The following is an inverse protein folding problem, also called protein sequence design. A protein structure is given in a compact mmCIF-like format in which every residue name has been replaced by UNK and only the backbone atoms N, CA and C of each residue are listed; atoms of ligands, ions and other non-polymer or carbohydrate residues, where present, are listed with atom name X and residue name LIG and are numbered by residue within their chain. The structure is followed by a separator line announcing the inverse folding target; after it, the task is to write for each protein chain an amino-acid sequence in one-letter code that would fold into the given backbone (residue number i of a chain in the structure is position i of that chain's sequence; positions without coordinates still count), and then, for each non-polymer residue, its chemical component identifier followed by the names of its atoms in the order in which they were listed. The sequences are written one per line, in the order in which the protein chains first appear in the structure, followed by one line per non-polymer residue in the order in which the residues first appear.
data_IF_781143094972
#
_entry.id   IF_781143094972
#
_cell.length_a   1.000
_cell.length_b   1.000
_cell.length_c   1.000
_cell.angle_alpha   90.00
_cell.angle_beta   90.00
_cell.angle_gamma   90.00
#
_symmetry.space_group_name_H-M   'P 1'
#
loop_
_entity.id
_entity.type
_entity.pdbx_description
1 polymer ?
#
# COMPACT_ATOMS: atom_id res chain seq x y z
N UNK A 1 22.62 20.93 63.00
CA UNK A 1 22.96 20.73 61.52
C UNK A 1 22.22 19.49 60.81
N UNK A 2 21.39 19.97 60.05
CA UNK A 2 19.79 18.64 59.45
C UNK A 2 20.77 18.48 57.96
N UNK A 3 20.85 17.44 57.72
CA UNK A 3 21.27 16.95 56.51
C UNK A 3 20.26 16.29 55.55
N UNK A 4 19.69 17.52 54.61
CA UNK A 4 18.54 17.30 53.76
C UNK A 4 19.63 16.19 52.37
N UNK A 5 19.26 15.17 52.57
CA UNK A 5 19.70 14.26 51.61
C UNK A 5 18.64 14.33 50.71
N UNK A 6 19.29 15.03 49.45
CA UNK A 6 17.97 15.26 48.48
C UNK A 6 17.80 13.76 47.18
N UNK A 7 17.20 13.49 47.48
CA UNK A 7 16.50 12.47 46.73
C UNK A 7 16.19 12.95 45.55
N UNK A 8 17.19 12.59 44.70
CA UNK A 8 17.25 12.91 42.84
C UNK A 8 16.70 12.28 42.59
N UNK A 9 15.16 11.61 42.57
CA UNK A 9 14.45 10.93 41.73
C UNK A 9 14.65 11.21 39.92
N UNK A 10 15.58 10.37 39.65
CA UNK A 10 15.93 10.67 38.08
C UNK A 10 14.52 9.73 37.11
N UNK A 11 13.67 10.26 36.87
CA UNK A 11 12.43 10.41 35.90
C UNK A 11 13.23 9.90 34.74
N UNK A 12 13.51 8.86 34.68
CA UNK A 12 13.73 7.89 33.52
C UNK A 12 12.25 7.95 32.35
N UNK A 13 11.90 9.11 31.63
CA UNK A 13 10.74 9.12 30.93
C UNK A 13 11.22 7.97 29.91
N UNK A 14 10.66 6.49 30.03
CA UNK A 14 10.51 5.82 29.06
C UNK A 14 9.84 6.55 27.67
N UNK A 15 10.38 6.79 27.14
CA UNK A 15 9.45 7.25 25.86
C UNK A 15 9.36 5.66 25.28
N UNK A 16 7.44 5.37 25.47
CA UNK A 16 7.12 4.68 25.02
C UNK A 16 7.73 4.83 23.22
N UNK A 17 8.59 4.17 22.84
CA UNK A 17 8.37 4.35 21.33
C UNK A 17 7.16 3.54 20.51
N UNK A 18 5.93 4.81 20.10
CA UNK A 18 4.47 3.82 20.08
C UNK A 18 5.12 3.06 18.98
N UNK A 19 4.84 1.60 19.19
CA UNK A 19 5.26 0.38 18.32
C UNK A 19 4.37 0.81 16.73
N UNK A 20 4.82 1.03 15.75
CA UNK A 20 4.10 1.03 14.61
C UNK A 20 3.42 0.18 14.73
N UNK A 21 2.23 0.61 14.50
CA UNK A 21 1.15 0.19 14.01
C UNK A 21 1.45 -0.69 12.38
N UNK A 22 2.06 -2.13 12.54
CA UNK A 22 2.38 -2.38 11.66
C UNK A 22 0.76 -2.71 10.57
N UNK A 23 0.45 -2.24 9.52
CA UNK A 23 -0.38 -2.50 8.77
C UNK A 23 -0.59 -3.81 8.58
N UNK A 24 -1.89 -4.29 9.03
CA UNK A 24 -1.49 -6.33 9.51
C UNK A 24 -2.33 -6.49 7.78
N UNK A 25 -0.84 -6.78 7.02
CA UNK A 25 -1.39 -6.83 5.56
C UNK A 25 -1.47 -8.71 5.41
N UNK A 26 -2.53 -9.21 4.87
CA UNK A 26 -2.81 -10.18 4.97
C UNK A 26 -3.22 -10.69 3.71
N UNK A 27 -2.22 -11.80 2.98
CA UNK A 27 -1.00 -12.55 3.64
C UNK A 27 0.09 -11.14 4.11
N UNK A 28 0.96 -11.79 4.92
CA UNK A 28 2.18 -10.74 4.93
C UNK A 28 3.18 -10.92 4.01
N UNK A 29 3.34 -9.71 3.94
CA UNK A 29 4.13 -9.97 2.10
C UNK A 29 5.76 -10.70 2.52
N UNK A 30 6.37 -11.37 1.65
CA UNK A 30 7.95 -11.70 1.42
C UNK A 30 8.79 -10.36 2.46
N UNK A 31 8.75 -9.52 2.03
CA UNK A 31 9.44 -7.96 2.90
C UNK A 31 8.73 -6.89 3.10
N UNK A 32 8.64 -6.16 3.41
CA UNK A 32 8.08 -4.92 4.07
C UNK A 32 9.40 -4.16 5.04
N UNK A 33 9.86 -3.09 4.32
CA UNK A 33 10.22 -1.93 4.94
C UNK A 33 9.85 -0.66 5.27
N UNK A 34 9.76 -0.12 6.63
CA UNK A 34 9.48 1.52 7.04
C UNK A 34 10.28 2.16 6.00
N UNK A 35 9.81 3.48 5.18
CA UNK A 35 10.95 4.00 4.62
C UNK A 35 10.76 5.50 5.50
N UNK A 36 12.04 6.12 6.22
CA UNK A 36 12.03 7.19 7.04
C UNK A 36 11.70 8.05 6.05
N UNK A 37 10.50 8.85 6.52
CA UNK A 37 10.36 10.03 5.80
C UNK A 37 9.18 10.71 6.40
N UNK A 38 8.57 11.82 5.10
CA UNK A 38 7.20 12.34 5.51
C UNK A 38 6.36 11.54 4.93
N UNK A 39 5.11 11.47 4.96
CA UNK A 39 3.88 11.32 4.49
C UNK A 39 3.62 11.63 2.98
N UNK A 40 3.51 10.72 1.52
CA UNK A 40 3.52 11.24 0.46
C UNK A 40 2.04 11.59 0.47
N UNK A 41 1.58 13.27 0.32
CA UNK A 41 0.49 13.06 0.06
C UNK A 41 -0.42 12.88 -1.36
N UNK A 42 -1.61 12.67 -1.47
CA UNK A 42 -2.48 12.10 -2.26
C UNK A 42 -3.41 13.38 -2.76
N UNK A 43 -3.30 14.45 -2.28
CA UNK A 43 -4.18 15.73 -2.85
C UNK A 43 -3.70 16.18 -4.40
N UNK A 44 -4.65 16.39 -5.25
CA UNK A 44 -3.86 17.47 -6.25
C UNK A 44 -2.77 16.19 -7.29
N UNK A 45 -3.27 14.85 -7.32
CA UNK A 45 -1.63 14.18 -7.89
C UNK A 45 -2.89 13.20 -9.31
N UNK A 46 -1.81 12.47 -9.56
CA UNK A 46 -2.46 12.14 -10.89
C UNK A 46 -1.67 10.40 -10.93
N UNK A 47 -2.30 9.63 -11.69
CA UNK A 47 -2.07 7.88 -11.80
C UNK A 47 -1.42 8.14 -13.22
N UNK A 48 -0.41 7.56 -13.48
CA UNK A 48 0.22 7.32 -14.95
C UNK A 48 0.49 6.19 -14.83
N UNK A 49 0.43 5.53 -16.12
CA UNK A 49 0.63 4.00 -16.66
C UNK A 49 1.72 4.32 -17.94
N UNK A 50 2.84 3.87 -17.67
CA UNK A 50 4.06 3.77 -18.30
C UNK A 50 3.95 3.82 -19.73
N UNK A 51 3.76 4.51 -20.77
CA UNK A 51 3.82 4.51 -22.13
C UNK A 51 3.99 2.97 -22.83
N UNK A 52 2.93 2.51 -23.60
CA UNK A 52 3.36 1.01 -24.22
C UNK A 52 2.79 0.05 -23.20
N UNK A 53 2.00 0.24 -22.37
CA UNK A 53 1.66 -0.87 -21.62
C UNK A 53 0.13 -0.78 -20.86
N UNK A 54 -0.86 -0.44 -22.03
CA UNK A 54 -2.43 -0.59 -21.88
C UNK A 54 -3.05 -1.29 -21.23
N UNK A 55 -2.52 -2.67 -20.43
CA UNK A 55 -2.78 -3.61 -20.04
C UNK A 55 -3.02 -3.63 -18.41
N UNK A 56 -2.49 -2.27 -18.43
CA UNK A 56 -2.11 -1.88 -16.68
C UNK A 56 -3.37 -1.02 -16.42
N UNK A 57 -4.45 -0.65 -17.47
CA UNK A 57 -5.20 0.19 -17.32
C UNK A 57 -6.36 -0.23 -16.38
N UNK A 58 -6.82 -1.49 -16.35
CA UNK A 58 -8.05 -2.09 -15.23
C UNK A 58 -6.94 -1.68 -14.13
N UNK A 59 -5.73 -2.12 -13.53
CA UNK A 59 -5.04 -2.04 -12.61
C UNK A 59 -4.98 -0.41 -11.81
N UNK A 60 -4.94 0.50 -13.13
CA UNK A 60 -5.18 2.24 -12.63
C UNK A 60 -6.69 2.30 -12.86
N UNK A 61 -7.59 2.37 -12.79
CA UNK A 61 -8.44 2.46 -13.00
C UNK A 61 -9.09 1.41 -11.26
N UNK A 62 -8.77 0.46 -11.08
CA UNK A 62 -9.18 0.07 -10.03
C UNK A 62 -8.10 0.76 -8.46
N UNK A 63 -7.26 1.14 -8.62
CA UNK A 63 -6.40 2.00 -8.07
C UNK A 63 -7.20 3.47 -7.93
N UNK A 64 -7.83 3.76 -8.99
CA UNK A 64 -8.45 5.34 -8.80
C UNK A 64 -9.54 5.15 -7.70
N UNK A 65 -10.32 4.05 -8.08
CA UNK A 65 -11.62 3.43 -7.26
C UNK A 65 -11.31 3.33 -5.67
N UNK A 66 -10.29 2.55 -5.54
CA UNK A 66 -9.64 2.40 -4.10
C UNK A 66 -9.73 3.87 -3.31
N UNK A 67 -8.87 4.86 -3.87
CA UNK A 67 -8.09 5.79 -3.83
C UNK A 67 -9.57 7.39 -3.63
N UNK A 68 -10.36 6.44 -4.36
CA UNK A 68 -11.73 7.52 -4.06
C UNK A 68 -12.48 6.92 -2.93
N UNK A 69 -12.59 6.01 -2.80
CA UNK A 69 -13.67 5.19 -1.53
C UNK A 69 -12.73 5.03 -0.36
N UNK A 70 -11.53 5.33 0.07
CA UNK A 70 -10.42 4.96 0.97
C UNK A 70 -10.67 6.25 1.64
N UNK A 71 -9.75 7.13 0.51
CA UNK A 71 -9.26 8.60 0.81
C UNK A 71 -10.00 9.33 0.62
N UNK A 72 -11.40 9.69 -0.29
CA UNK A 72 -11.95 10.77 -0.62
C UNK A 72 -11.21 11.48 -1.45
N UNK A 73 -10.28 10.60 -2.51
CA UNK A 73 -9.28 11.80 -3.25
C UNK A 73 -9.66 11.05 -4.46
N UNK A 74 -10.45 12.24 -5.42
CA UNK A 74 -10.45 11.70 -6.83
C UNK A 74 -9.10 11.94 -7.77
N UNK A 75 -8.49 11.10 -8.41
CA UNK A 75 -7.18 11.06 -9.02
C UNK A 75 -7.42 10.45 -10.66
N UNK A 76 -6.98 11.48 -11.46
CA UNK A 76 -7.30 11.07 -12.57
C UNK A 76 -6.25 10.69 -13.18
N UNK A 77 -6.55 10.01 -14.49
CA UNK A 77 -5.69 9.41 -15.15
C UNK A 77 -4.78 10.48 -16.04
N UNK A 78 -3.68 10.61 -16.39
CA UNK A 78 -2.86 10.97 -17.34
C UNK A 78 -2.09 10.46 -17.51
N UNK A 79 -1.56 10.84 -18.72
CA UNK A 79 -0.42 10.84 -19.82
C UNK A 79 1.02 11.07 -19.66
N UNK A 80 1.10 11.78 -18.74
CA UNK A 80 2.19 12.58 -18.45
C UNK A 80 3.29 11.80 -17.44
N UNK A 81 4.52 11.65 -18.05
CA UNK A 81 5.07 10.56 -17.26
C UNK A 81 5.89 10.97 -16.15
N UNK A 82 5.53 12.48 -15.89
CA UNK A 82 5.93 13.22 -14.18
C UNK A 82 5.07 12.84 -13.30
N UNK A 83 3.94 11.94 -13.67
CA UNK A 83 3.04 11.79 -12.39
C UNK A 83 3.98 11.04 -11.35
N UNK A 84 3.50 11.52 -10.44
CA UNK A 84 3.79 11.01 -8.77
C UNK A 84 3.23 9.70 -8.39
N UNK A 85 2.48 9.25 -8.93
CA UNK A 85 1.61 7.90 -9.19
C UNK A 85 2.57 7.08 -10.28
N UNK A 86 2.79 6.21 -10.46
CA UNK A 86 3.00 5.51 -11.42
C UNK A 86 2.81 3.48 -11.45
N UNK A 87 2.22 3.36 -12.06
CA UNK A 87 2.03 1.77 -12.38
C UNK A 87 3.01 1.79 -14.04
N UNK A 88 3.91 0.28 -13.48
CA UNK A 88 5.03 -0.25 -14.37
C UNK A 88 4.38 -1.46 -14.75
N UNK A 89 4.94 -2.35 -15.79
CA UNK A 89 5.43 -3.55 -16.18
C UNK A 89 7.21 -3.66 -15.73
N UNK A 90 7.95 -4.18 -15.27
CA UNK A 90 8.99 -4.03 -15.28
C UNK A 90 9.56 -5.30 -15.56
N UNK A 91 10.55 -5.71 -16.97
CA UNK A 91 10.72 -6.87 -17.38
C UNK A 91 11.89 -7.14 -16.42
N UNK A 92 12.29 -6.67 -16.14
CA UNK A 92 13.59 -7.27 -15.12
C UNK A 92 13.53 -7.66 -14.10
N UNK A 93 12.08 -7.58 -13.71
CA UNK A 93 11.87 -8.17 -12.71
C UNK A 93 11.68 -10.00 -12.38
N UNK A 94 12.35 -10.64 -11.88
CA UNK A 94 12.00 -12.07 -12.03
C UNK A 94 10.73 -12.87 -11.12
N UNK A 95 10.49 -13.36 -12.22
CA UNK A 95 9.05 -14.30 -11.55
C UNK A 95 7.53 -13.34 -12.11
N UNK A 96 6.54 -14.53 -12.51
CA UNK A 96 5.80 -13.96 -13.43
C UNK A 96 4.26 -12.58 -12.37
N UNK A 97 4.95 -13.08 -11.42
CA UNK A 97 4.20 -12.38 -9.90
C UNK A 97 4.15 -11.50 -8.91
N UNK A 98 6.27 -11.03 -9.62
CA UNK A 98 6.73 -10.66 -8.31
C UNK A 98 5.88 -9.14 -8.76
N UNK A 99 6.03 -8.32 -7.13
CA UNK A 99 5.56 -6.98 -7.38
C UNK A 99 6.44 -6.04 -6.49
N UNK A 100 6.85 -4.94 -6.55
CA UNK A 100 6.99 -3.99 -5.74
C UNK A 100 6.11 -2.76 -5.62
N UNK A 101 6.07 -2.33 -4.24
CA UNK A 101 5.05 -1.03 -4.34
C UNK A 101 6.35 -0.12 -3.36
N UNK A 102 6.17 1.14 -3.77
CA UNK A 102 7.25 1.83 -3.07
C UNK A 102 7.00 3.43 -2.76
N UNK A 103 6.46 3.74 -1.86
CA UNK A 103 5.90 5.02 -1.39
C UNK A 103 6.98 5.68 -0.83
N UNK A 104 7.11 6.67 -0.80
CA UNK A 104 8.02 8.24 -0.58
C UNK A 104 7.35 9.32 -0.65
N UNK A 105 8.49 10.37 0.32
CA UNK A 105 7.72 11.68 0.05
C UNK A 105 7.39 12.68 -1.36
N UNK A 106 7.84 11.50 -2.43
CA UNK A 106 7.73 12.32 -3.72
C UNK A 106 6.69 11.43 -4.46
N UNK A 107 6.71 10.07 -3.93
CA UNK A 107 5.52 9.27 -5.07
C UNK A 107 5.53 8.16 -4.35
N UNK A 108 4.05 7.55 -5.60
CA UNK A 108 4.04 6.26 -5.30
C UNK A 108 4.17 5.48 -6.63
N UNK A 109 5.21 4.42 -6.35
CA UNK A 109 5.45 3.53 -7.75
C UNK A 109 5.38 1.88 -7.03
N UNK A 110 4.29 1.47 -8.28
CA UNK A 110 3.90 0.48 -8.26
C UNK A 110 4.30 -0.52 -9.40
N UNK A 111 5.53 -1.78 -9.42
CA UNK A 111 6.20 -2.59 -10.42
C UNK A 111 6.29 -3.52 -10.06
N UNK A 112 5.70 -4.05 -11.30
CA UNK A 112 5.48 -6.08 -11.16
C UNK A 112 5.74 -6.16 -12.77
N UNK A 113 6.65 -7.55 -12.59
CA UNK A 113 6.60 -8.60 -13.87
C UNK A 113 5.66 -8.95 -14.66
N UNK A 114 4.21 -8.39 -14.20
CA UNK A 114 3.25 -8.94 -15.40
C UNK A 114 2.17 -8.08 -14.73
N UNK A 115 0.74 -7.80 -15.52
CA UNK A 115 -0.20 -6.54 -15.61
C UNK A 115 -0.81 -7.16 -14.31
N UNK A 116 -0.69 -8.78 -14.01
CA UNK A 116 -1.66 -8.81 -12.75
C UNK A 116 -0.35 -8.62 -11.59
N UNK A 117 0.80 -8.90 -11.57
CA UNK A 117 1.80 -8.38 -10.10
C UNK A 117 1.13 -6.81 -9.92
N UNK A 118 1.49 -6.45 -11.34
CA UNK A 118 0.75 -4.67 -10.34
C UNK A 118 -0.17 -4.79 -10.03
N UNK A 119 -1.70 -5.41 -10.38
CA UNK A 119 -2.71 -5.50 -9.82
C UNK A 119 -2.82 -5.84 -8.41
N UNK A 120 -1.65 -6.59 -8.24
CA UNK A 120 -1.39 -7.36 -6.79
C UNK A 120 -0.73 -6.27 -5.76
N UNK A 121 0.01 -5.37 -6.34
CA UNK A 121 0.33 -4.30 -5.68
C UNK A 121 -0.67 -3.07 -5.16
N UNK A 122 -1.82 -3.13 -6.30
CA UNK A 122 -3.06 -2.36 -6.04
C UNK A 122 -3.61 -2.83 -4.73
N UNK A 123 -4.01 -4.28 -4.64
CA UNK A 123 -4.64 -4.65 -3.83
C UNK A 123 -3.85 -4.47 -2.26
N UNK A 124 -2.70 -4.12 -2.39
CA UNK A 124 -1.69 -3.78 -1.45
C UNK A 124 -1.61 -2.48 -0.73
N UNK A 125 -2.08 -1.38 -1.77
CA UNK A 125 -2.24 -0.05 -1.42
C UNK A 125 -3.43 -0.34 -0.80
N UNK A 126 -4.45 -0.94 -1.22
CA UNK A 126 -6.01 -1.22 -0.39
C UNK A 126 -5.54 -1.15 1.14
N UNK A 127 -4.88 -2.20 1.38
CA UNK A 127 -4.66 -2.67 2.60
C UNK A 127 -3.81 -1.63 3.70
N UNK A 128 -2.82 -1.06 3.03
CA UNK A 128 -2.52 -0.04 3.31
C UNK A 128 -3.29 0.99 3.92
N UNK A 129 -3.70 1.55 3.00
CA UNK A 129 -4.62 2.67 2.78
C UNK A 129 -5.66 1.88 3.96
N UNK A 130 -5.97 1.18 4.02
CA UNK A 130 -6.99 0.50 5.62
C UNK A 130 -6.64 1.12 6.83
N UNK A 131 -4.93 0.60 6.90
CA UNK A 131 -4.20 1.31 8.10
C UNK A 131 -3.98 2.57 8.61
N UNK A 132 -3.69 2.94 7.30
CA UNK A 132 -3.19 5.03 7.43
C UNK A 132 -4.48 5.66 7.79
N UNK A 133 -5.72 5.33 6.75
CA UNK A 133 -7.44 6.13 7.18
C UNK A 133 -7.07 5.55 8.79
N UNK A 134 -7.43 4.76 9.26
CA UNK A 134 -7.58 4.22 10.90
C UNK A 134 -6.57 4.92 11.85
N UNK A 135 -5.65 4.95 11.15
CA UNK A 135 -4.62 6.35 12.03
C UNK A 135 -4.52 7.64 11.72
N UNK A 136 -5.00 8.28 11.04
CA UNK A 136 -4.73 9.74 10.33
C UNK A 136 -5.89 10.39 10.42
N UNK A 137 -6.36 9.49 9.31
CA UNK A 137 -7.62 10.44 8.98
C UNK A 137 -7.17 11.56 7.75
N UNK A 138 -5.78 11.21 7.09
CA UNK A 138 -4.93 12.42 6.63
C UNK A 138 -5.18 11.87 5.02
N UNK A 139 -5.31 12.55 3.87
CA UNK A 139 -5.52 12.18 2.58
C UNK A 139 -3.69 12.18 2.37
N UNK A 140 -3.42 11.57 3.15
CA UNK A 140 -1.81 10.83 2.78
C UNK A 140 -1.09 9.61 3.25
N UNK A 141 -0.16 8.64 2.43
CA UNK A 141 0.02 7.49 2.82
C UNK A 141 1.41 7.64 3.24
N UNK A 142 1.79 7.01 4.29
CA UNK A 142 2.84 6.35 5.31
C UNK A 142 3.91 5.65 4.54
N UNK A 143 5.17 6.45 3.72
CA UNK A 143 6.19 5.88 3.68
C UNK A 143 6.73 4.55 3.74
N UNK A 144 6.54 3.33 2.74
CA UNK A 144 6.92 1.88 2.84
C UNK A 144 7.46 1.31 1.23
N UNK A 145 8.31 -0.04 1.55
CA UNK A 145 8.53 -0.73 0.66
C UNK A 145 8.01 -1.94 0.78
N UNK A 146 7.39 -2.69 -0.15
CA UNK A 146 6.87 -3.98 -0.01
C UNK A 146 7.67 -4.45 -1.67
N UNK A 147 8.16 -5.73 -1.28
CA UNK A 147 8.45 -6.27 -2.43
C UNK A 147 7.56 -8.18 -2.01
N UNK A 148 6.99 -8.50 -3.00
CA UNK A 148 6.36 -9.60 -2.61
C UNK A 148 5.84 -10.35 -3.67
N UNK A 149 5.31 -11.76 -3.67
CA UNK A 149 4.56 -12.30 -4.61
C UNK A 149 4.33 -13.75 -4.13
N UNK A 150 2.86 -14.11 -4.84
CA UNK A 150 2.41 -15.04 -4.44
C UNK A 150 3.42 -16.37 -4.16
N UNK A 151 3.09 -17.31 -3.07
CA UNK A 151 3.73 -17.77 -2.46
C UNK A 151 3.04 -19.48 -3.41
N UNK A 152 1.79 -19.65 -3.69
CA UNK A 152 1.52 -20.72 -3.95
C UNK A 152 1.07 -19.99 -5.43
N UNK A 153 1.73 -21.42 -6.63
CA UNK A 153 1.47 -20.93 -7.77
C UNK A 153 -0.56 -21.71 -7.71
N UNK A 154 -0.63 -21.87 -7.54
CA UNK A 154 -2.47 -22.72 -7.56
C UNK A 154 -2.86 -21.77 -6.85
N UNK A 155 -4.13 -21.23 -7.09
CA UNK A 155 -5.24 -20.35 -5.69
C UNK A 155 -6.32 -20.56 -6.55
N UNK A 156 -6.71 -20.88 -5.97
CA UNK A 156 -8.57 -20.81 -6.18
C UNK A 156 -9.86 -20.70 -4.96
N UNK A 157 -10.95 -20.44 -5.22
CA UNK A 157 -12.46 -20.19 -4.72
C UNK A 157 -13.28 -21.22 -5.39
N UNK A 158 -13.94 -22.18 -4.32
CA UNK A 158 -14.65 -23.11 -4.57
C UNK A 158 -15.85 -22.56 -4.24
N UNK A 159 -17.06 -22.04 -5.08
CA UNK A 159 -18.51 -22.08 -4.56
C UNK A 159 -18.99 -23.28 -4.84
N UNK A 160 -20.28 -23.78 -3.89
CA UNK A 160 -21.28 -24.39 -4.23
C UNK A 160 -22.67 -23.54 -3.83
N UNK A 161 -22.91 -23.71 -5.37
CA UNK A 161 -24.33 -22.72 -5.52
C UNK A 161 -25.36 -24.08 -5.48
N UNK A 162 -25.01 -24.93 -5.35
CA UNK A 162 -26.13 -25.95 -5.53
C UNK A 162 -26.69 -26.40 -3.67
N UNK A 163 -26.19 -25.75 -2.93
CA UNK A 163 -26.24 -26.04 -1.49
C UNK A 163 -27.37 -24.65 -0.86
N UNK A 164 -26.90 -23.38 -1.39
CA UNK A 164 -27.09 -22.51 -1.51
C UNK A 164 -27.14 -22.03 -2.36
N UNK A 165 -28.08 -20.75 -2.98
CA UNK A 165 -28.14 -19.86 -4.10
C UNK A 165 -27.41 -18.60 -3.97
N UNK A 166 -26.26 -18.39 -4.33
CA UNK A 166 -25.85 -16.98 -3.71
C UNK A 166 -26.01 -16.12 -5.55
N UNK A 167 -26.53 -14.70 -5.08
CA UNK A 167 -27.03 -14.03 -6.22
C UNK A 167 -25.54 -13.64 -6.74
N UNK A 168 -25.20 -13.04 -7.95
CA UNK A 168 -24.09 -12.58 -8.19
C UNK A 168 -23.44 -11.28 -7.83
N UNK A 169 -24.29 -10.64 -7.03
CA UNK A 169 -24.21 -9.46 -6.24
C UNK A 169 -23.01 -9.75 -5.25
N UNK A 170 -23.25 -10.96 -4.34
CA UNK A 170 -22.98 -11.69 -3.42
C UNK A 170 -21.30 -12.25 -3.58
N UNK A 171 -21.42 -12.72 -4.61
CA UNK A 171 -20.17 -13.67 -5.13
C UNK A 171 -19.03 -12.31 -6.16
#
# INVERSE_FOLDING_TARGET
MKNYLGLIFLLFAFTATAQNNRSALLPMPNHIEQVQGKPFSLTGKNITIHPGQPELKFAATTLQSILKDRMQVDIPLSGSRQSPIRLIIDPQLEGKELYQLKVDQKGMTISGASAAAVFYGVMTVDQVLLGDVCASNRKEMTPISIDDAPRFGYRALMLDPARHFLPIEDV
#
